data_IF_799205781012
#
_entry.id   IF_799205781012
#
_cell.length_a   1.000
_cell.length_b   1.000
_cell.length_c   1.000
_cell.angle_alpha   90.00
_cell.angle_beta   90.00
_cell.angle_gamma   90.00
#
_symmetry.space_group_name_H-M   'P 1'
#
loop_
_entity.id
_entity.type
_entity.pdbx_description
1 polymer ?
#
# COMPACT_ATOMS: atom_id res chain seq x y z
N UNK A 1 -4.00 24.36 -16.55
CA UNK A 1 -4.51 23.83 -17.81
C UNK A 1 -5.44 22.92 -17.41
N UNK A 2 -6.34 22.45 -18.35
CA UNK A 2 -7.39 20.93 -18.15
C UNK A 2 -6.23 19.91 -18.43
N UNK A 3 -5.45 19.78 -19.70
CA UNK A 3 -4.78 18.94 -19.76
C UNK A 3 -3.81 17.99 -18.60
N UNK A 4 -3.01 19.14 -17.79
CA UNK A 4 -2.40 18.75 -16.64
C UNK A 4 -2.89 18.40 -15.28
N UNK A 5 -3.99 19.01 -15.42
CA UNK A 5 -5.25 18.40 -14.11
C UNK A 5 -5.25 17.09 -14.18
N UNK A 6 -6.02 17.10 -16.26
CA UNK A 6 -6.21 15.78 -16.15
C UNK A 6 -5.12 14.58 -16.30
N UNK A 7 -4.25 15.02 -16.65
CA UNK A 7 -2.71 13.96 -16.09
C UNK A 7 -2.51 13.67 -14.66
N UNK A 8 -2.85 14.72 -13.70
CA UNK A 8 -2.79 14.11 -12.35
C UNK A 8 -3.71 13.06 -11.50
N UNK A 9 -4.92 13.50 -12.16
CA UNK A 9 -5.85 12.86 -11.71
C UNK A 9 -5.93 11.61 -12.20
N UNK A 10 -5.31 11.65 -13.26
CA UNK A 10 -4.93 10.23 -14.23
C UNK A 10 -3.93 9.35 -13.26
N UNK A 11 -2.83 10.06 -12.86
CA UNK A 11 -1.83 9.73 -12.07
C UNK A 11 -2.48 9.12 -10.56
N UNK A 12 -3.29 9.91 -10.16
CA UNK A 12 -3.76 9.29 -8.49
C UNK A 12 -4.48 8.25 -8.84
N UNK A 13 -5.58 8.24 -9.81
CA UNK A 13 -6.63 6.93 -9.99
C UNK A 13 -5.31 5.74 -9.91
N UNK A 14 -4.24 5.62 -10.69
CA UNK A 14 -3.31 5.15 -10.74
C UNK A 14 -2.76 4.13 -9.32
N UNK A 15 -2.27 5.60 -9.05
CA UNK A 15 -1.69 5.15 -7.28
C UNK A 15 -3.03 4.26 -6.45
N UNK A 16 -3.96 4.73 -6.57
CA UNK A 16 -5.37 3.70 -5.66
C UNK A 16 -5.45 2.88 -6.20
N UNK A 17 -5.39 2.53 -7.36
CA UNK A 17 -5.91 1.12 -7.88
C UNK A 17 -4.55 0.29 -7.62
N UNK A 18 -3.51 0.83 -7.62
CA UNK A 18 -2.36 0.04 -7.64
C UNK A 18 -1.95 -0.48 -6.13
N UNK A 19 -2.89 0.38 -5.12
CA UNK A 19 -2.53 0.14 -3.78
C UNK A 19 -3.95 -0.88 -3.22
N UNK A 20 -5.11 -0.86 -4.23
CA UNK A 20 -6.06 -1.71 -4.05
C UNK A 20 -5.67 -2.60 -4.66
N UNK A 21 -5.06 -2.93 -5.74
CA UNK A 21 -4.57 -4.35 -6.05
C UNK A 21 -3.47 -4.85 -5.33
N UNK A 22 -2.55 -4.03 -4.75
CA UNK A 22 -1.29 -4.91 -4.45
C UNK A 22 -2.36 -5.62 -3.08
N UNK A 23 -2.65 -4.54 -2.52
CA UNK A 23 -3.30 -5.57 -1.22
C UNK A 23 -4.37 -6.52 -1.20
N UNK A 24 -5.26 -6.87 -2.08
CA UNK A 24 -6.14 -7.75 -2.54
C UNK A 24 -5.23 -8.99 -3.24
N UNK A 25 -4.01 -8.85 -3.71
CA UNK A 25 -3.23 -9.85 -4.01
C UNK A 25 -2.02 -10.10 -2.82
N UNK A 26 -1.79 -9.24 -1.83
CA UNK A 26 -1.40 -9.59 -0.32
C UNK A 26 -2.96 -10.97 0.51
N UNK A 27 -3.49 -10.43 -0.07
CA UNK A 27 -4.80 -10.97 0.88
C UNK A 27 -4.89 -12.29 0.64
N UNK A 28 -4.95 -12.89 -0.89
CA UNK A 28 -5.26 -13.60 -1.44
C UNK A 28 -3.94 -14.55 -1.09
N UNK A 29 -3.09 -14.50 -0.66
CA UNK A 29 -2.28 -15.13 0.04
C UNK A 29 -2.26 -15.67 1.23
N UNK A 30 -3.03 -16.67 1.12
CA UNK A 30 -3.83 -17.10 2.53
C UNK A 30 -4.11 -18.55 2.22
N UNK A 31 -4.13 -19.45 2.95
CA UNK A 31 -2.95 -19.66 4.14
C UNK A 31 -1.39 -19.39 3.48
N UNK A 32 -0.50 -18.78 4.31
CA UNK A 32 0.87 -19.02 4.21
C UNK A 32 1.05 -20.57 4.68
N UNK A 33 1.63 -21.65 3.19
CA UNK A 33 2.17 -22.50 3.11
C UNK A 33 3.88 -22.77 3.61
N UNK A 34 4.45 -21.59 2.71
CA UNK A 34 5.52 -21.68 2.62
C UNK A 34 6.33 -20.51 2.85
N UNK A 35 7.86 -20.38 2.71
CA UNK A 35 8.36 -19.08 3.05
C UNK A 35 8.27 -18.58 1.64
N UNK A 36 8.22 -18.81 0.56
CA UNK A 36 7.96 -17.90 -0.73
C UNK A 36 6.37 -17.50 -0.53
N UNK A 37 5.67 -17.62 -0.28
CA UNK A 37 4.32 -17.04 0.25
C UNK A 37 4.32 -15.97 0.66
N UNK A 38 4.94 -16.56 2.37
CA UNK A 38 5.46 -15.25 3.04
C UNK A 38 6.15 -13.88 2.46
N UNK A 39 7.08 -14.27 1.88
CA UNK A 39 7.97 -13.23 0.96
C UNK A 39 7.51 -12.38 0.02
N UNK A 40 6.27 -13.18 -0.91
CA UNK A 40 5.79 -12.48 -1.95
C UNK A 40 4.60 -11.96 -1.09
N UNK A 41 3.97 -12.23 0.20
CA UNK A 41 2.56 -11.25 0.66
C UNK A 41 3.26 -9.75 1.35
N UNK A 42 4.83 -9.91 1.38
CA UNK A 42 5.35 -8.71 2.43
C UNK A 42 5.66 -7.85 1.23
N UNK A 43 6.22 -8.69 0.63
CA UNK A 43 6.84 -7.81 -0.90
C UNK A 43 5.37 -6.89 -1.47
N UNK A 44 4.44 -7.57 -1.74
CA UNK A 44 3.00 -6.63 -2.00
C UNK A 44 2.64 -5.59 -0.70
N UNK A 45 2.79 -6.16 0.25
CA UNK A 45 2.39 -4.98 1.14
C UNK A 45 3.36 -4.18 1.64
N UNK A 46 4.29 -3.89 1.15
CA UNK A 46 5.80 -3.35 1.07
C UNK A 46 5.28 -2.31 -0.30
N UNK A 47 4.79 -3.14 -1.09
CA UNK A 47 4.61 -2.11 -2.46
C UNK A 47 3.63 -1.34 -2.25
N UNK A 48 2.41 -1.82 -1.49
CA UNK A 48 1.27 -1.00 -1.31
C UNK A 48 1.67 0.54 -0.52
N UNK A 49 2.88 -0.12 0.50
CA UNK A 49 2.73 1.00 0.96
C UNK A 49 3.44 2.36 0.39
N UNK A 50 4.70 1.80 -0.27
CA UNK A 50 5.00 2.78 -1.39
C UNK A 50 4.35 3.75 -2.45
N UNK A 51 2.94 2.94 -2.64
CA UNK A 51 1.90 3.30 -3.46
C UNK A 51 1.18 4.34 -2.44
N UNK A 52 1.25 3.70 -1.28
CA UNK A 52 0.88 5.16 -0.30
C UNK A 52 1.36 6.42 -0.37
N UNK A 53 2.53 6.54 -0.04
CA UNK A 53 3.62 8.06 -0.34
C UNK A 53 3.51 8.12 -1.86
N UNK A 54 3.46 7.72 -2.84
CA UNK A 54 3.63 7.86 -3.51
C UNK A 54 1.96 9.19 -3.99
N UNK A 55 0.84 8.32 -3.69
CA UNK A 55 -0.27 8.90 -3.84
C UNK A 55 -0.41 10.25 -2.72
N UNK A 56 0.11 10.26 -1.59
CA UNK A 56 0.67 11.48 -0.91
C UNK A 56 0.83 12.72 -1.55
N UNK A 57 2.21 12.40 -2.16
CA UNK A 57 2.69 13.14 -3.25
C UNK A 57 2.18 13.85 -4.22
N UNK A 58 1.38 13.36 -4.80
CA UNK A 58 0.45 13.29 -5.58
C UNK A 58 -0.74 14.52 -5.88
N UNK A 59 -1.06 14.15 -4.25
CA UNK A 59 -1.85 15.03 -3.68
C UNK A 59 -1.60 16.44 -2.99
N UNK A 60 -0.56 16.12 -2.65
CA UNK A 60 0.11 17.40 -2.02
C UNK A 60 0.37 18.27 -3.43
N UNK A 61 0.68 18.06 -4.26
CA UNK A 61 1.44 18.49 -5.75
C UNK A 61 -0.14 19.30 -5.87
N UNK A 62 -0.97 18.32 -5.94
CA UNK A 62 -2.65 18.85 -6.59
C UNK A 62 -3.00 19.95 -5.95
N UNK A 63 -2.55 19.78 -4.68
CA UNK A 63 -3.02 20.91 -4.02
C UNK A 63 -2.04 22.66 -3.74
N UNK A 64 -0.67 22.14 -4.07
CA UNK A 64 -0.36 23.09 -4.46
C UNK A 64 -0.34 23.92 -5.79
N UNK A 65 -0.82 23.38 -6.25
CA UNK A 65 -1.21 23.82 -7.89
C UNK A 65 -2.41 24.13 -8.13
N UNK A 66 -3.36 24.24 -6.71
CA UNK A 66 -4.88 24.65 -6.64
C UNK A 66 -5.78 24.02 -7.80
N UNK A 67 -5.37 22.59 -8.23
CA UNK A 67 -6.07 21.59 -9.06
C UNK A 67 -7.08 20.84 -7.93
N UNK A 68 -6.86 21.23 -6.20
CA UNK A 68 -7.85 20.93 -5.74
C UNK A 68 -8.37 21.71 -4.21
N UNK A 69 -9.12 21.67 -3.61
CA UNK A 69 -9.38 22.87 -2.46
C UNK A 69 -8.70 22.15 -1.18
N UNK A 70 -8.87 22.71 -0.21
CA UNK A 70 -8.46 22.42 1.31
C UNK A 70 -8.85 21.31 1.89
N UNK A 71 -10.69 21.60 1.61
CA UNK A 71 -11.07 20.03 2.26
C UNK A 71 -10.77 18.63 1.33
N UNK A 72 -10.73 18.98 0.09
CA UNK A 72 -10.73 17.81 -0.82
C UNK A 72 -9.15 17.55 -0.63
N UNK A 73 -8.45 18.37 -0.08
CA UNK A 73 -6.85 17.92 0.08
C UNK A 73 -7.02 17.03 1.48
N UNK A 74 -7.66 17.90 2.46
CA UNK A 74 -7.51 17.18 4.02
C UNK A 74 -8.37 15.77 3.89
N UNK A 75 -9.55 15.61 3.23
CA UNK A 75 -10.10 14.12 3.08
C UNK A 75 -9.28 13.46 2.30
N UNK A 76 -8.69 13.59 1.30
CA UNK A 76 -7.82 12.29 0.37
C UNK A 76 -6.40 12.46 1.59
N UNK A 77 -5.69 13.32 1.83
CA UNK A 77 -4.79 13.15 2.30
C UNK A 77 -5.34 11.98 3.70
N UNK A 78 -6.01 12.31 4.36
CA UNK A 78 -6.47 11.53 5.45
C UNK A 78 -6.96 10.10 5.69
N UNK A 79 -8.02 9.88 4.12
CA UNK A 79 -8.14 8.66 3.58
C UNK A 79 -6.87 7.66 3.39
N UNK A 80 -5.92 8.36 2.82
CA UNK A 80 -4.66 7.62 2.18
C UNK A 80 -3.78 7.83 3.84
N UNK A 81 -3.59 8.48 4.35
CA UNK A 81 -2.95 8.23 5.94
C UNK A 81 -3.36 6.76 6.29
N UNK A 82 -5.04 7.03 6.23
CA UNK A 82 -5.75 5.92 7.42
C UNK A 82 -5.35 4.47 7.07
N UNK A 83 -5.34 4.31 5.24
CA UNK A 83 -4.89 3.12 4.72
C UNK A 83 -3.37 2.92 4.45
N UNK A 84 -2.52 3.26 4.75
CA UNK A 84 -0.78 3.72 5.19
C UNK A 84 -0.62 2.93 6.13
N UNK A 85 -1.51 3.62 7.36
CA UNK A 85 -1.25 2.78 8.65
C UNK A 85 -1.95 1.37 8.87
N UNK A 86 -2.91 1.27 8.56
CA UNK A 86 -3.34 0.03 8.38
C UNK A 86 -2.44 -1.19 8.03
N UNK A 87 -2.04 -0.97 6.48
CA UNK A 87 -1.43 -1.47 5.91
C UNK A 87 0.15 -1.24 6.51
N UNK A 88 0.51 -0.66 6.91
CA UNK A 88 1.90 -1.10 7.69
C UNK A 88 1.45 -1.38 9.57
N UNK A 89 1.03 -1.58 9.94
CA UNK A 89 1.22 -2.36 11.11
C UNK A 89 0.76 -3.93 10.32
N UNK A 90 -0.46 -4.28 9.43
CA UNK A 90 -0.16 -5.28 8.88
C UNK A 90 1.07 -5.92 8.28
N UNK A 91 1.45 -5.18 7.69
CA UNK A 91 3.20 -5.52 7.13
C UNK A 91 3.96 -5.67 8.70
N UNK A 92 3.93 -4.70 9.26
CA UNK A 92 5.05 -5.17 10.99
C UNK A 92 4.05 -6.48 11.21
N UNK A 93 3.14 -6.65 11.64
CA UNK A 93 2.74 -7.84 12.48
C UNK A 93 3.13 -9.20 11.50
N UNK A 94 3.18 -9.23 10.09
CA UNK A 94 4.13 -10.64 9.21
C UNK A 94 5.16 -10.42 9.30
N UNK A 95 6.02 -9.20 9.89
CA UNK A 95 7.34 -9.47 9.95
C UNK A 95 7.96 -10.07 10.78
N UNK A 96 7.00 -9.44 12.43
CA UNK A 96 7.13 -9.92 13.45
C UNK A 96 7.02 -11.39 13.89
N UNK A 97 5.90 -12.02 12.95
CA UNK A 97 5.38 -13.36 12.49
C UNK A 97 6.65 -14.00 12.11
N UNK A 98 7.49 -13.56 10.84
CA UNK A 98 8.42 -14.05 10.09
C UNK A 98 10.03 -14.32 11.22
N UNK A 99 9.78 -13.26 11.64
CA UNK A 99 11.14 -12.93 13.04
C UNK A 99 11.08 -14.54 13.89
N UNK A 100 9.38 -14.31 14.54
CA UNK A 100 9.42 -14.95 15.52
C UNK A 100 9.88 -16.47 15.29
N UNK A 101 9.59 -17.18 13.98
CA UNK A 101 10.23 -18.63 12.92
C UNK A 101 11.89 -18.43 13.38
N UNK A 102 12.25 -18.63 14.17
CA UNK A 102 13.67 -19.40 13.78
C UNK A 102 14.38 -19.70 12.57
N UNK A 103 15.61 -19.19 11.99
CA UNK A 103 15.82 -19.40 10.76
C UNK A 103 16.47 -20.94 10.27
N UNK A 104 16.47 -21.85 11.39
CA UNK A 104 16.30 -23.48 11.63
C UNK A 104 15.31 -23.62 11.37
N UNK A 105 14.36 -23.27 12.03
CA UNK A 105 12.77 -23.62 11.90
C UNK A 105 12.25 -23.66 10.55
N UNK A 106 11.91 -24.38 9.59
CA UNK A 106 11.25 -24.71 8.31
C UNK A 106 9.75 -24.30 8.69
N UNK A 107 9.24 -23.18 7.78
CA UNK A 107 7.95 -22.89 8.08
C UNK A 107 7.00 -24.46 7.16
N UNK A 108 6.40 -24.98 8.26
CA UNK A 108 5.25 -25.93 7.90
C UNK A 108 4.57 -26.09 6.91
N UNK A 109 4.90 -26.36 5.89
CA UNK A 109 3.96 -26.70 4.28
C UNK A 109 2.99 -27.11 4.04
N UNK A 110 2.34 -27.93 4.74
CA UNK A 110 1.23 -28.83 5.00
C UNK A 110 0.58 -28.11 5.96
N UNK A 111 0.79 -26.98 6.10
CA UNK A 111 -0.43 -26.38 7.51
C UNK A 111 -1.68 -25.72 6.77
#
# INVERSE_FOLDING_TARGET
PKRVRFSITNKIQGHVMAIYDGLLEANEIFPIRTEADRTERLRLQRAALTECKKLLHMIELSKKRSYIDKDTFDYWTKLTLDVKFMTAKWYKAEQDTAEAIAPSDPIPESV
#
